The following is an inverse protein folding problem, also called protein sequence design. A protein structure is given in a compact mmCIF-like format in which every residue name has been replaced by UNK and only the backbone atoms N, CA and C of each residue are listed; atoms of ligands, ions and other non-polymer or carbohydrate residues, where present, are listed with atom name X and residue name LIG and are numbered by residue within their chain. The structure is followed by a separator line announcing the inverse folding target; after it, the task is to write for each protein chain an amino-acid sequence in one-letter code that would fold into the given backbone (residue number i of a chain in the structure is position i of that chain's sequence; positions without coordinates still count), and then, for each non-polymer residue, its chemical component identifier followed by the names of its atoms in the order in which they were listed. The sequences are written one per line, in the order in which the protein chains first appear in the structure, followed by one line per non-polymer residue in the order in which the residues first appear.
data_IF_854698650663
#
_entry.id   IF_854698650663
#
_cell.length_a   1.000
_cell.length_b   1.000
_cell.length_c   1.000
_cell.angle_alpha   90.00
_cell.angle_beta   90.00
_cell.angle_gamma   90.00
#
_symmetry.space_group_name_H-M   'P 1'
#
loop_
_entity.id
_entity.type
_entity.pdbx_description
1 polymer ?
#
# COMPACT_ATOMS: atom_id res chain seq x y z
N UNK A 1 28.32 -8.98 -4.12
CA UNK A 1 27.02 -9.64 -3.50
C UNK A 1 25.88 -8.68 -4.14
N UNK A 2 24.99 -9.43 -5.48
CA UNK A 2 23.78 -8.61 -5.03
C UNK A 2 23.03 -8.45 -4.51
N UNK A 3 22.90 -7.03 -3.75
CA UNK A 3 21.75 -7.18 -3.18
C UNK A 3 20.38 -7.19 -3.41
N UNK A 4 19.20 -8.10 -2.94
CA UNK A 4 18.51 -8.17 -3.31
C UNK A 4 17.54 -7.22 -3.20
N UNK A 5 17.11 -6.70 -4.71
CA UNK A 5 16.77 -5.41 -5.26
C UNK A 5 15.15 -5.36 -4.32
N UNK A 6 14.42 -6.51 -3.98
CA UNK A 6 13.33 -6.48 -2.59
C UNK A 6 13.66 -6.16 -1.64
N UNK A 7 14.68 -6.35 -1.42
CA UNK A 7 15.06 -5.77 -0.23
C UNK A 7 14.84 -3.89 0.30
N UNK A 8 14.99 -3.33 -0.85
CA UNK A 8 15.17 -1.75 -0.84
C UNK A 8 13.57 -1.49 -0.86
N UNK A 9 12.91 -2.63 -1.38
CA UNK A 9 11.28 -2.08 -1.74
C UNK A 9 10.71 -2.09 0.07
N UNK A 10 9.96 -0.95 0.40
CA UNK A 10 9.50 -0.55 1.30
C UNK A 10 7.83 -0.75 1.36
N UNK A 11 7.09 -1.14 1.69
CA UNK A 11 5.84 -1.12 1.57
C UNK A 11 5.23 -0.19 2.83
N UNK A 12 4.33 1.04 2.57
CA UNK A 12 3.72 1.56 3.55
C UNK A 12 2.38 1.50 3.33
N UNK A 13 1.28 0.87 4.20
CA UNK A 13 -0.05 0.01 3.77
C UNK A 13 -0.61 0.60 5.23
N UNK A 14 -2.06 -0.04 4.98
CA UNK A 14 -3.21 0.11 6.17
C UNK A 14 -4.21 0.91 6.12
N UNK A 15 -4.94 1.69 7.06
CA UNK A 15 -6.16 2.16 6.88
C UNK A 15 -6.13 3.43 6.03
N UNK A 16 -7.12 3.32 5.09
CA UNK A 16 -7.50 4.59 4.20
C UNK A 16 -7.32 5.63 4.92
N UNK A 17 -6.74 6.89 4.88
CA UNK A 17 -6.99 7.89 5.72
C UNK A 17 -6.46 8.48 7.25
N UNK A 18 -5.34 7.09 7.03
CA UNK A 18 -4.10 6.86 8.66
C UNK A 18 -3.09 7.76 7.94
N UNK A 19 -3.41 9.03 7.43
CA UNK A 19 -1.94 10.13 6.80
C UNK A 19 -0.55 9.15 6.07
N UNK A 20 -1.12 8.17 5.14
CA UNK A 20 0.18 7.50 4.44
C UNK A 20 0.61 8.65 3.69
N UNK A 21 -0.12 9.15 2.92
CA UNK A 21 0.18 10.21 2.05
C UNK A 21 1.20 11.40 2.47
N UNK A 22 0.47 11.79 3.41
CA UNK A 22 1.79 12.69 4.15
C UNK A 22 3.17 12.04 4.63
N UNK A 23 2.88 10.87 5.70
CA UNK A 23 4.11 9.95 5.29
C UNK A 23 5.11 9.84 4.46
N UNK A 24 4.26 9.61 3.05
CA UNK A 24 5.31 9.36 1.78
C UNK A 24 5.97 10.76 1.60
N UNK A 25 5.46 11.77 1.34
CA UNK A 25 5.86 13.04 1.06
C UNK A 25 6.47 13.59 1.75
N UNK A 26 6.74 13.14 3.39
CA UNK A 26 7.82 13.95 3.98
C UNK A 26 9.24 12.60 3.59
N UNK A 27 8.97 11.17 3.58
CA UNK A 27 10.02 10.28 2.90
C UNK A 27 10.59 10.64 1.68
N UNK A 28 9.72 11.53 0.53
CA UNK A 28 10.22 11.97 -0.82
C UNK A 28 11.12 13.43 -0.23
N UNK A 29 10.40 14.06 0.46
CA UNK A 29 11.31 15.64 1.22
C UNK A 29 12.44 15.50 1.48
N UNK A 30 13.11 13.94 2.26
CA UNK A 30 14.11 13.67 3.16
C UNK A 30 14.68 12.99 1.93
N UNK A 31 14.71 12.94 0.78
CA UNK A 31 15.62 12.64 -0.69
C UNK A 31 14.93 11.16 -0.76
N UNK A 32 14.59 10.47 -0.56
CA UNK A 32 14.09 8.68 -0.86
C UNK A 32 13.24 9.24 -2.16
N UNK A 33 12.76 8.00 -2.65
CA UNK A 33 12.02 7.56 -3.83
C UNK A 33 10.86 7.07 -3.14
N UNK A 34 9.70 7.56 -3.78
CA UNK A 34 8.58 6.99 -3.51
C UNK A 34 7.55 6.67 -4.95
N UNK A 35 7.12 5.53 -4.57
CA UNK A 35 5.71 4.63 -5.64
C UNK A 35 4.58 5.44 -5.28
N UNK A 36 3.59 6.40 -5.72
CA UNK A 36 1.91 6.83 -5.93
C UNK A 36 1.37 5.71 -5.96
N UNK A 37 0.21 5.55 -5.25
CA UNK A 37 -0.76 4.53 -4.92
C UNK A 37 -1.26 4.49 -6.26
N UNK A 38 -1.24 3.06 -6.67
CA UNK A 38 -2.02 2.46 -7.91
C UNK A 38 -3.07 2.94 -8.64
N UNK A 39 -4.04 3.35 -7.32
CA UNK A 39 -5.78 3.30 -7.36
C UNK A 39 -5.93 4.68 -8.00
N UNK A 40 -5.17 5.67 -7.92
CA UNK A 40 -5.54 7.14 -8.21
C UNK A 40 -4.93 7.17 -9.30
N UNK A 41 -4.16 6.83 -9.99
CA UNK A 41 -3.86 6.89 -11.46
C UNK A 41 -4.45 6.16 -12.03
N UNK A 42 -5.20 4.71 -11.81
CA UNK A 42 -6.17 4.20 -12.36
C UNK A 42 -7.44 4.71 -12.78
N UNK A 43 -7.87 5.17 -11.83
CA UNK A 43 -9.30 6.40 -11.63
C UNK A 43 -9.27 7.41 -12.72
N UNK A 44 -8.00 8.28 -12.49
CA UNK A 44 -7.75 9.13 -13.58
C UNK A 44 -7.64 8.87 -14.97
N UNK A 45 -7.35 7.46 -15.02
CA UNK A 45 -6.80 7.22 -16.44
C UNK A 45 -8.27 6.51 -17.21
N UNK A 46 -9.01 5.56 -16.29
CA UNK A 46 -10.33 5.50 -16.90
C UNK A 46 -11.50 6.28 -16.78
N UNK A 47 -11.51 7.29 -15.91
CA UNK A 47 -12.32 8.81 -16.06
C UNK A 47 -12.05 9.59 -17.23
N UNK A 48 -10.64 9.30 -17.88
CA UNK A 48 -9.87 10.43 -19.09
C UNK A 48 -10.59 9.76 -20.61
N UNK A 49 -10.94 8.14 -20.43
CA UNK A 49 -11.01 7.67 -21.45
C UNK A 49 -12.33 6.88 -21.53
N UNK A 50 -12.97 7.16 -20.38
CA UNK A 50 -14.49 6.56 -20.46
C UNK A 50 -14.63 5.00 -20.12
N UNK A 51 -13.63 4.95 -19.38
CA UNK A 51 -13.28 3.42 -18.99
C UNK A 51 -14.22 2.51 -17.54
N UNK A 52 -13.97 1.65 -17.48
CA UNK A 52 -14.96 1.06 -17.04
C UNK A 52 -14.56 0.33 -15.26
N UNK A 53 -13.15 0.01 -15.75
CA UNK A 53 -12.27 -0.68 -14.13
C UNK A 53 -12.20 0.71 -13.08
N UNK A 54 -13.36 0.98 -12.82
CA UNK A 54 -13.47 1.86 -11.25
C UNK A 54 -13.95 0.96 -10.32
N UNK A 55 -13.81 2.04 -9.13
CA UNK A 55 -14.01 0.97 -7.69
C UNK A 55 -15.32 0.69 -7.52
N UNK A 56 -16.76 1.81 -8.37
CA UNK A 56 -17.49 1.97 -8.22
C UNK A 56 -18.84 1.32 -9.60
N UNK A 57 -17.52 0.81 -10.65
CA UNK A 57 -18.78 0.48 -11.74
C UNK A 57 -18.26 -0.86 -11.66
N UNK A 58 -16.70 -1.36 -11.89
CA UNK A 58 -16.49 -2.67 -11.58
C UNK A 58 -15.06 -2.65 -10.98
N UNK A 59 -15.40 -3.50 -9.65
CA UNK A 59 -14.45 -3.16 -8.51
C UNK A 59 -13.42 -4.40 -8.83
N UNK A 60 -13.79 -5.51 -9.28
CA UNK A 60 -12.70 -6.41 -9.59
C UNK A 60 -11.97 -6.25 -10.74
N UNK A 61 -12.22 -5.53 -11.79
CA UNK A 61 -11.91 -5.08 -12.92
C UNK A 61 -10.57 -3.87 -12.45
N UNK A 62 -10.95 -3.28 -11.70
CA UNK A 62 -10.16 -2.14 -10.90
C UNK A 62 -9.12 -2.71 -10.59
N UNK A 63 -9.65 -3.94 -9.49
CA UNK A 63 -8.10 -4.37 -8.58
C UNK A 63 -7.15 -5.28 -9.71
N UNK A 64 -7.92 -5.73 -10.68
CA UNK A 64 -6.69 -6.78 -11.69
C UNK A 64 -5.90 -5.56 -12.09
N UNK A 65 -6.78 -4.85 -12.61
CA UNK A 65 -5.64 -3.06 -13.14
C UNK A 65 -4.59 -2.76 -12.01
N UNK A 66 -5.08 -2.36 -10.50
CA UNK A 66 -3.79 -2.47 -9.72
C UNK A 66 -3.04 -3.22 -9.79
N UNK A 67 -3.20 -4.82 -9.86
CA UNK A 67 -1.90 -5.61 -9.64
C UNK A 67 -1.15 -5.31 -11.17
N UNK A 68 -1.39 -5.65 -12.09
CA UNK A 68 -0.89 -4.78 -13.03
C UNK A 68 -0.07 -3.83 -13.01
N UNK A 69 -0.78 -2.39 -12.38
CA UNK A 69 0.35 -1.32 -12.46
C UNK A 69 1.22 -1.75 -11.27
N UNK A 70 0.85 -2.31 -10.07
CA UNK A 70 1.67 -2.44 -8.81
C UNK A 70 3.15 -3.27 -9.74
N UNK A 71 2.62 -4.46 -10.46
CA UNK A 71 3.98 -5.26 -11.17
C UNK A 71 5.16 -4.47 -11.82
N UNK A 72 4.18 -3.33 -12.94
CA UNK A 72 5.18 -2.46 -13.84
C UNK A 72 6.14 -1.51 -13.02
N UNK A 73 5.06 -0.93 -11.87
CA UNK A 73 6.10 0.02 -10.58
C UNK A 73 6.84 -0.76 -9.95
N UNK A 74 6.81 -1.90 -9.73
CA UNK A 74 8.08 -2.59 -8.97
C UNK A 74 8.92 -2.70 -9.93
N UNK A 75 8.86 -3.05 -11.06
CA UNK A 75 9.84 -3.50 -12.38
C UNK A 75 10.29 -2.24 -12.86
N UNK A 76 10.21 -0.75 -12.96
CA UNK A 76 10.26 0.17 -12.95
C UNK A 76 11.15 0.53 -11.95
N UNK A 77 10.70 0.30 -10.50
CA UNK A 77 11.62 0.95 -9.16
C UNK A 77 13.05 -0.07 -9.63
N UNK A 78 13.10 -0.78 -9.94
CA UNK A 78 14.43 -1.70 -9.72
C UNK A 78 15.95 -0.62 -10.64
N UNK A 79 15.74 0.45 -11.44
CA UNK A 79 16.62 1.09 -11.87
C UNK A 79 16.62 2.39 -10.51
N UNK A 80 16.20 2.29 -9.66
CA UNK A 80 16.20 3.08 -8.41
C UNK A 80 17.62 2.68 -7.45
N UNK A 81 17.95 3.56 -6.94
CA UNK A 81 19.26 3.43 -6.27
C UNK A 81 18.55 3.81 -4.51
N UNK A 82 18.95 3.50 -3.62
CA UNK A 82 18.98 3.07 -1.83
C UNK A 82 17.04 2.77 -1.68
N UNK A 83 16.29 3.26 -1.07
CA UNK A 83 15.28 2.45 -0.47
C UNK A 83 14.23 3.28 -1.80
N UNK A 84 13.61 2.55 -1.72
CA UNK A 84 11.73 3.32 -2.93
C UNK A 84 10.97 2.41 -1.69
N UNK A 85 9.74 3.57 -1.44
CA UNK A 85 8.99 3.49 -0.63
C UNK A 85 7.41 3.31 -1.14
N UNK A 86 6.70 2.62 -1.33
CA UNK A 86 5.26 2.15 -2.13
C UNK A 86 3.91 2.57 -1.01
N UNK A 87 3.35 3.83 -1.38
CA UNK A 87 2.23 3.86 -1.12
C UNK A 87 1.08 2.70 -1.85
N UNK A 88 1.19 1.50 -0.61
CA UNK A 88 0.12 -0.05 -0.62
C UNK A 88 1.28 -0.32 -1.64
N UNK A 89 1.27 -2.09 -1.41
CA UNK A 89 1.78 -2.95 -2.94
C UNK A 89 0.90 -3.96 -3.41
N UNK A 90 1.25 -4.91 -3.94
CA UNK A 90 0.94 -5.53 -5.21
C UNK A 90 0.03 -6.27 -3.70
N UNK A 91 0.59 -6.87 -2.99
CA UNK A 91 -0.14 -7.60 -1.72
C UNK A 91 -1.36 -7.12 -1.40
N UNK A 92 -1.80 -5.66 -1.43
CA UNK A 92 -3.06 -5.09 -1.15
C UNK A 92 -3.88 -5.40 -2.04
N UNK A 93 -3.64 -5.38 -3.28
CA UNK A 93 -4.36 -5.45 -4.51
C UNK A 93 -4.62 -6.48 -4.93
N UNK A 94 -3.66 -7.82 -4.35
CA UNK A 94 -3.94 -9.02 -5.02
C UNK A 94 -4.89 -9.86 -3.06
N UNK A 95 -4.30 -8.97 -1.90
CA UNK A 95 -5.42 -9.32 -0.99
C UNK A 95 -7.12 -9.11 -1.21
N UNK A 96 -7.02 -7.82 -1.39
CA UNK A 96 -8.84 -7.14 -1.89
C UNK A 96 -9.18 -8.04 -2.69
N UNK A 97 -8.32 -8.49 -3.74
CA UNK A 97 -9.30 -9.35 -5.31
C UNK A 97 -9.17 -10.68 -4.35
N UNK A 98 -8.34 -10.87 -3.77
CA UNK A 98 -9.28 -12.53 -3.33
C UNK A 98 -9.82 -12.77 -2.62
N UNK A 99 -9.84 -11.69 -1.90
CA UNK A 99 -11.37 -11.33 -0.75
C UNK A 99 -12.91 -11.32 -1.45
N UNK A 100 -12.77 -10.27 -3.19
CA UNK A 100 -14.05 -10.37 -3.47
C UNK A 100 -14.11 -11.70 -3.96
N UNK A 101 -13.12 -11.85 -4.77
CA UNK A 101 -13.91 -12.87 -6.07
C UNK A 101 -13.30 -14.30 -5.65
N UNK A 102 -12.47 -14.43 -4.78
CA UNK A 102 -12.40 -16.67 -4.13
C UNK A 102 -10.96 -16.83 -4.55
N UNK A 103 -10.46 -16.00 -5.85
CA UNK A 103 -9.71 -16.17 -6.21
C UNK A 103 -8.05 -16.59 -5.43
N UNK A 104 -7.49 -17.74 -5.83
CA UNK A 104 -6.26 -17.76 -4.67
C UNK A 104 -5.17 -16.95 -5.44
N UNK A 105 -5.12 -15.92 -5.45
CA UNK A 105 -3.82 -14.86 -6.00
C UNK A 105 -2.68 -14.17 -5.17
N UNK A 106 -3.04 -14.25 -3.71
CA UNK A 106 -2.74 -13.72 -2.57
C UNK A 106 -1.07 -14.35 -2.45
N UNK A 107 -0.88 -15.78 -2.38
CA UNK A 107 0.36 -16.57 -2.18
C UNK A 107 1.16 -16.29 -3.23
N UNK A 108 0.57 -16.57 -4.73
CA UNK A 108 1.38 -16.79 -5.41
C UNK A 108 2.16 -15.75 -6.10
N UNK A 109 1.53 -14.64 -6.13
CA UNK A 109 1.70 -12.89 -6.46
C UNK A 109 2.75 -12.45 -4.93
N UNK A 110 2.63 -12.93 -3.93
CA UNK A 110 3.25 -12.17 -2.97
C UNK A 110 4.39 -13.20 -3.11
N UNK A 111 4.78 -14.09 -2.72
CA UNK A 111 5.56 -14.98 -2.73
C UNK A 111 7.02 -14.68 -4.35
N UNK A 112 5.77 -14.86 -5.24
CA UNK A 112 7.07 -14.21 -6.39
C UNK A 112 7.33 -13.00 -6.51
N UNK A 113 6.63 -12.22 -5.79
CA UNK A 113 7.23 -10.41 -5.78
C UNK A 113 7.31 -10.04 -4.64
N UNK A 114 8.33 -10.52 -3.62
CA UNK A 114 8.97 -9.63 -2.04
C UNK A 114 8.82 -8.23 -1.83
N UNK A 115 8.91 -7.99 -1.06
CA UNK A 115 9.24 -6.29 -0.59
C UNK A 115 10.38 -6.84 0.46
N UNK A 116 10.64 -5.76 1.17
CA UNK A 116 11.62 -5.32 2.21
C UNK A 116 10.82 -6.42 3.44
N UNK A 117 11.52 -6.93 4.11
CA UNK A 117 10.65 -7.78 5.52
C UNK A 117 9.76 -7.27 5.99
N UNK A 118 9.74 -5.96 6.35
CA UNK A 118 9.11 -5.06 7.31
C UNK A 118 7.75 -4.69 6.48
N UNK A 119 6.80 -4.50 6.63
CA UNK A 119 5.98 -3.67 6.14
C UNK A 119 5.06 -2.71 7.50
N UNK A 120 5.16 -1.53 7.04
CA UNK A 120 4.43 -0.16 7.76
C UNK A 120 2.83 -0.25 7.52
N UNK A 121 1.90 -0.56 8.48
CA UNK A 121 0.76 -0.27 8.36
C UNK A 121 0.46 0.75 9.08
N UNK A 122 -0.31 1.87 8.72
CA UNK A 122 -0.92 2.98 9.26
C UNK A 122 -2.60 2.57 9.94
N UNK A 123 -2.65 2.55 11.25
CA UNK A 123 -3.74 1.99 12.12
C UNK A 123 -4.87 2.92 11.38
N UNK A 124 -5.85 2.57 11.97
CA UNK A 124 -7.30 3.51 12.02
C UNK A 124 -6.71 4.59 12.93
N UNK A 125 -7.12 5.90 12.51
CA UNK A 125 -6.96 7.22 13.27
C UNK A 125 -8.41 8.02 12.86
N UNK A 126 -9.34 7.10 13.72
CA UNK A 126 -10.64 8.55 13.66
C UNK A 126 -10.86 9.96 14.04
N UNK A 127 -9.44 10.28 15.04
CA UNK A 127 -9.76 11.56 14.95
C UNK A 127 -8.93 12.79 13.79
N UNK A 128 -8.47 11.62 12.83
CA UNK A 128 -7.99 13.10 11.47
C UNK A 128 -9.57 12.50 10.04
N UNK A 129 -10.00 11.39 10.45
CA UNK A 129 -11.38 11.40 9.74
C UNK A 129 -12.84 11.91 10.45
N UNK A 130 -12.73 13.25 9.29
CA UNK A 130 -13.73 14.08 9.35
C UNK A 130 -15.02 13.35 9.32
N UNK A 131 -16.03 14.11 10.51
CA UNK A 131 -17.56 13.19 10.96
C UNK A 131 -18.62 13.66 10.16
N UNK A 132 -18.80 13.20 9.00
CA UNK A 132 -20.18 12.81 8.96
C UNK A 132 -20.45 11.30 8.25
N UNK A 133 -21.51 11.27 7.96
CA UNK A 133 -22.54 10.31 8.06
C UNK A 133 -21.58 9.45 6.96
N UNK A 134 -21.25 9.62 5.65
CA UNK A 134 -20.62 8.83 4.18
C UNK A 134 -19.40 8.65 5.05
N UNK A 135 -18.35 9.46 5.47
CA UNK A 135 -16.95 9.11 6.21
C UNK A 135 -17.25 7.79 6.93
N UNK A 136 -18.62 7.44 7.90
CA UNK A 136 -18.43 6.51 8.76
C UNK A 136 -18.50 5.09 7.99
N UNK A 137 -19.38 5.17 7.23
CA UNK A 137 -19.09 4.03 6.65
C UNK A 137 -17.41 3.54 5.24
N UNK A 138 -17.22 5.09 5.09
CA UNK A 138 -16.04 4.73 4.76
C UNK A 138 -15.05 4.37 5.89
N UNK A 139 -14.88 4.75 7.13
CA UNK A 139 -14.29 4.02 7.78
C UNK A 139 -14.22 2.61 8.25
N UNK A 140 -15.06 2.54 8.13
CA UNK A 140 -15.42 1.26 8.69
C UNK A 140 -15.08 0.55 7.55
N UNK A 141 -15.39 -0.01 6.06
CA UNK A 141 -14.46 -0.35 5.43
C UNK A 141 -13.06 -0.22 5.05
N UNK A 142 -12.33 0.45 5.97
CA UNK A 142 -11.04 1.01 5.70
C UNK A 142 -10.63 0.04 7.09
N UNK A 143 -11.34 0.17 8.15
CA UNK A 143 -10.61 -0.79 9.48
C UNK A 143 -10.57 -2.24 9.17
N UNK A 144 -11.69 -2.78 7.96
CA UNK A 144 -12.13 -3.95 7.51
C UNK A 144 -10.85 -4.65 6.99
N UNK A 145 -10.28 -3.15 5.97
CA UNK A 145 -9.61 -3.43 4.89
C UNK A 145 -8.11 -4.17 6.04
N UNK A 146 -8.10 -2.66 6.89
CA UNK A 146 -6.75 -3.07 7.80
C UNK A 146 -6.57 -4.61 8.57
N UNK A 147 -7.62 -4.91 8.82
CA UNK A 147 -7.75 -6.35 9.80
C UNK A 147 -7.24 -7.33 8.87
N UNK A 148 -8.18 -7.05 7.48
CA UNK A 148 -7.55 -8.27 6.86
C UNK A 148 -5.93 -8.26 6.31
N UNK A 149 -5.24 -7.34 6.44
CA UNK A 149 -3.77 -6.76 5.88
C UNK A 149 -2.92 -7.22 6.92
N UNK A 150 -3.55 -7.11 8.20
CA UNK A 150 -2.72 -7.26 9.22
C UNK A 150 -2.75 -8.70 9.51
N UNK A 151 -3.67 -9.62 8.81
CA UNK A 151 -3.50 -11.20 8.51
C UNK A 151 -2.72 -11.66 7.65
N UNK A 152 -2.96 -10.62 6.38
CA UNK A 152 -2.40 -11.20 4.82
C UNK A 152 -1.11 -10.86 4.47
N UNK A 153 -0.85 -10.04 5.57
CA UNK A 153 1.18 -9.89 5.50
C UNK A 153 1.68 -10.48 6.51
N UNK A 154 1.57 -11.30 7.14
CA UNK A 154 1.94 -12.38 8.39
C UNK A 154 2.05 -13.53 7.65
N UNK A 155 1.27 -14.22 7.02
CA UNK A 155 0.51 -14.89 6.35
C UNK A 155 2.07 -15.79 4.96
N UNK A 156 2.38 -14.34 4.64
CA UNK A 156 3.35 -14.50 3.78
C UNK A 156 4.92 -13.92 4.03
N UNK A 157 5.01 -14.32 5.90
CA UNK A 157 6.01 -13.95 6.11
C UNK A 157 6.54 -12.54 6.18
N UNK A 158 6.06 -11.83 6.61
CA UNK A 158 6.21 -10.16 6.60
C UNK A 158 5.75 -10.18 8.11
N UNK A 159 6.88 -8.98 8.59
CA UNK A 159 6.68 -8.84 9.83
C UNK A 159 5.85 -7.21 9.78
N UNK A 160 5.39 -7.20 10.66
CA UNK A 160 4.29 -5.91 10.37
C UNK A 160 5.01 -4.97 11.67
N UNK A 161 4.94 -3.63 11.08
CA UNK A 161 5.18 -2.66 12.01
C UNK A 161 3.95 -1.81 12.10
N UNK A 162 3.07 -1.51 12.81
CA UNK A 162 2.14 -0.31 13.24
C UNK A 162 2.94 1.11 13.30
N UNK A 163 2.68 1.67 12.35
CA UNK A 163 2.93 3.19 12.60
C UNK A 163 2.17 3.94 14.09
N UNK A 164 2.89 4.46 14.55
CA UNK A 164 2.30 5.29 15.65
C UNK A 164 1.54 6.61 15.25
N UNK A 165 0.53 6.44 16.02
CA UNK A 165 -0.15 7.79 15.48
C UNK A 165 0.14 9.22 16.58
N UNK A 166 1.44 9.83 15.65
CA UNK A 166 2.16 11.20 15.87
C UNK A 166 2.34 11.78 14.88
N UNK A 167 3.38 12.75 15.26
CA UNK A 167 3.48 13.93 13.93
C UNK A 167 3.94 12.82 12.46
N UNK A 168 4.15 13.89 11.54
CA UNK A 168 4.84 13.11 10.32
C UNK A 168 5.96 12.71 10.39
N UNK A 169 7.29 14.33 10.97
CA UNK A 169 8.76 13.67 11.02
C UNK A 169 9.05 12.28 11.93
N UNK A 170 8.05 12.05 13.14
CA UNK A 170 8.32 11.10 13.69
C UNK A 170 8.31 9.74 13.57
N UNK A 171 6.87 9.75 13.03
CA UNK A 171 6.70 8.64 11.74
C UNK A 171 7.55 7.96 10.63
N UNK A 172 7.89 8.96 10.15
CA UNK A 172 9.43 9.02 9.04
C UNK A 172 10.55 8.26 10.01
N UNK A 173 10.61 8.65 11.09
CA UNK A 173 11.98 8.70 11.87
C UNK A 173 12.07 6.91 12.06
N UNK A 174 10.58 6.32 12.59
CA UNK A 174 10.24 5.18 12.76
C UNK A 174 10.36 4.65 11.58
N UNK A 175 9.86 4.87 10.49
CA UNK A 175 10.30 4.30 9.48
C UNK A 175 11.45 3.65 8.76
N UNK A 176 12.64 4.83 8.79
CA UNK A 176 14.09 4.70 8.68
C UNK A 176 14.48 4.22 9.65
N UNK A 177 14.72 4.33 10.73
CA UNK A 177 15.22 3.44 11.72
C UNK A 177 15.26 1.91 11.65
N UNK A 178 13.31 2.00 10.92
CA UNK A 178 13.27 0.07 11.04
C UNK A 178 13.54 -0.83 10.09
N UNK A 179 14.16 0.03 8.68
CA UNK A 179 14.36 -0.37 7.49
C UNK A 179 15.90 -0.77 7.48
N UNK A 180 16.84 0.40 8.78
CA UNK A 180 18.01 0.16 8.55
C UNK A 180 18.76 -1.14 9.18
N UNK A 181 17.60 -1.72 10.39
CA UNK A 181 18.21 -2.93 11.38
C UNK A 181 18.10 -4.07 10.84
#
# INVERSE_FOLDING_TARGET
MSVDVATRFVVISGCSGGGKSTLLAELARRGHAVVEEPGRRIVQEELGRGGSALPWIDPAAFLRRAIEVSLADREAARAIGGWVFFDRGLVDAASALQHMTGEPLLEPLGRAHRYHRRVFLAPPWPEIYAADAERRHDLEAAIREYDRLAIDYPSLGYEIVVLPRAGVAERADVVLASVSD
#
